data_IF_882254885736
#
_entry.id   IF_882254885736
#
_cell.length_a   1.000
_cell.length_b   1.000
_cell.length_c   1.000
_cell.angle_alpha   90.00
_cell.angle_beta   90.00
_cell.angle_gamma   90.00
#
_symmetry.space_group_name_H-M   'P 1'
#
loop_
_entity.id
_entity.type
_entity.pdbx_description
1 polymer ?
#
# COMPACT_ATOMS: atom_id res chain seq x y z
N UNK A 1 -7.36 -2.53 8.90
CA UNK A 1 -5.91 -2.47 7.98
C UNK A 1 -5.65 -3.84 7.97
N UNK A 2 -4.89 -4.14 6.57
CA UNK A 2 -4.10 -5.79 6.08
C UNK A 2 -2.50 -4.99 5.69
N UNK A 3 -1.58 -5.54 6.86
CA UNK A 3 0.05 -4.41 7.22
C UNK A 3 0.59 -5.02 6.15
N UNK A 4 0.65 -5.31 4.96
CA UNK A 4 1.27 -5.89 3.30
C UNK A 4 1.43 -7.54 3.65
N UNK A 5 1.81 -7.98 2.43
CA UNK A 5 2.10 -9.32 2.04
C UNK A 5 0.64 -9.92 2.08
N UNK A 6 -0.05 -9.28 1.34
CA UNK A 6 -1.71 -9.71 1.21
C UNK A 6 -1.45 -11.10 0.75
N UNK A 7 -0.69 -11.34 0.04
CA UNK A 7 -0.68 -12.85 -0.65
C UNK A 7 0.79 -12.92 -0.59
N UNK A 8 1.00 -14.05 -0.55
CA UNK A 8 2.14 -14.90 -0.13
C UNK A 8 2.76 -14.62 -1.95
N UNK A 9 2.39 -15.31 -2.90
CA UNK A 9 2.63 -15.11 -4.28
C UNK A 9 3.48 -14.21 -4.72
N UNK A 10 4.89 -13.71 -4.95
CA UNK A 10 5.62 -12.74 -5.70
C UNK A 10 5.11 -12.50 -7.02
N UNK A 11 5.05 -11.10 -7.27
CA UNK A 11 5.30 -10.57 -8.88
C UNK A 11 5.62 -12.01 -9.93
N UNK A 12 5.27 -12.72 -11.05
CA UNK A 12 5.47 -13.32 -11.79
C UNK A 12 5.10 -14.87 -11.24
N UNK A 13 5.17 -15.51 -10.07
CA UNK A 13 4.67 -16.71 -9.65
C UNK A 13 3.53 -17.02 -9.87
N UNK A 14 3.36 -18.26 -10.14
CA UNK A 14 2.37 -18.91 -11.04
C UNK A 14 0.86 -18.84 -9.90
N UNK A 15 0.79 -18.80 -9.06
CA UNK A 15 -0.17 -19.05 -8.24
C UNK A 15 -0.72 -17.49 -8.12
N UNK A 16 -0.07 -16.72 -8.20
CA UNK A 16 -0.41 -14.96 -7.49
C UNK A 16 -1.84 -14.73 -8.02
N UNK A 17 -2.37 -14.92 -9.18
CA UNK A 17 -3.58 -14.43 -9.62
C UNK A 17 -4.87 -15.16 -8.56
N UNK A 18 -4.97 -16.87 -8.76
CA UNK A 18 -5.34 -17.49 -7.54
C UNK A 18 -5.50 -16.77 -6.43
N UNK A 19 -4.46 -16.95 -5.58
CA UNK A 19 -4.15 -15.83 -4.44
C UNK A 19 -5.18 -14.98 -4.18
N UNK A 20 -4.62 -13.78 -5.30
CA UNK A 20 -5.03 -12.88 -5.44
C UNK A 20 -7.27 -12.38 -5.37
N UNK A 21 -7.72 -13.90 -6.25
CA UNK A 21 -8.65 -14.08 -6.09
C UNK A 21 -9.50 -14.41 -5.17
N UNK A 22 -8.66 -15.20 -4.45
CA UNK A 22 -9.20 -16.25 -2.97
C UNK A 22 -9.13 -15.14 -1.98
N UNK A 23 -8.59 -14.06 -1.64
CA UNK A 23 -8.61 -13.32 -0.95
C UNK A 23 -9.61 -12.33 -0.90
N UNK A 24 -9.88 -11.66 -2.31
CA UNK A 24 -10.59 -10.82 -2.88
C UNK A 24 -11.99 -11.47 -2.73
N UNK A 25 -12.32 -12.30 -2.81
CA UNK A 25 -13.42 -12.88 -2.76
C UNK A 25 -13.52 -13.34 -0.94
N UNK A 26 -13.10 -14.05 -0.52
CA UNK A 26 -13.58 -13.77 1.10
C UNK A 26 -13.56 -12.61 1.51
N UNK A 27 -12.57 -11.38 1.00
CA UNK A 27 -13.12 -10.17 1.64
C UNK A 27 -14.48 -9.24 1.31
N UNK A 28 -15.34 -10.22 0.40
CA UNK A 28 -16.68 -9.69 0.10
C UNK A 28 -17.98 -10.11 0.94
N UNK A 29 -17.39 -11.03 1.84
CA UNK A 29 -18.48 -11.30 3.18
C UNK A 29 -18.32 -10.80 4.16
N UNK A 30 -17.11 -9.77 4.11
CA UNK A 30 -17.08 -8.58 5.21
C UNK A 30 -18.35 -7.79 5.26
N UNK A 31 -19.09 -7.38 6.15
CA UNK A 31 -19.66 -6.20 6.25
C UNK A 31 -19.86 -4.57 5.76
N UNK A 32 -19.96 -4.49 4.69
CA UNK A 32 -19.96 -3.41 4.05
C UNK A 32 -19.77 -2.08 4.85
N UNK A 33 -20.05 -1.66 6.28
CA UNK A 33 -19.63 -0.39 6.89
C UNK A 33 -18.26 -0.81 8.05
N UNK A 34 -17.76 -1.77 7.57
CA UNK A 34 -16.35 -2.16 7.70
C UNK A 34 -15.15 -1.61 6.79
N UNK A 35 -15.02 -0.55 7.10
CA UNK A 35 -13.83 -0.34 5.90
C UNK A 35 -12.59 -1.17 5.68
N UNK A 36 -12.18 -1.42 4.60
CA UNK A 36 -10.59 -2.19 4.35
C UNK A 36 -9.65 -1.11 4.18
N UNK A 37 -8.49 -1.08 4.53
CA UNK A 37 -7.27 -0.61 4.29
C UNK A 37 -6.13 -1.49 3.65
N UNK A 38 -6.04 -1.54 3.13
CA UNK A 38 -4.61 -2.14 2.46
C UNK A 38 -3.37 -1.62 2.01
N UNK A 39 -2.30 -2.52 2.59
CA UNK A 39 -0.46 -1.76 2.95
C UNK A 39 0.10 -2.73 2.40
N UNK A 40 0.86 -2.37 1.30
CA UNK A 40 1.96 -2.99 0.34
C UNK A 40 2.88 -3.82 1.35
N UNK A 41 3.41 -5.26 0.84
CA UNK A 41 4.52 -5.90 1.60
C UNK A 41 5.35 -6.33 0.45
N UNK A 42 6.59 -6.61 0.67
CA UNK A 42 7.68 -7.45 -0.26
C UNK A 42 7.14 -8.47 -0.84
N UNK A 43 6.13 -9.33 -1.04
CA UNK A 43 5.05 -9.83 -1.76
C UNK A 43 4.82 -9.27 -2.61
N UNK A 44 3.96 -8.39 -2.29
CA UNK A 44 2.92 -7.45 -3.13
C UNK A 44 3.82 -6.99 -4.30
N UNK A 45 4.95 -6.57 -3.78
CA UNK A 45 6.15 -5.28 -5.06
C UNK A 45 7.36 -5.96 -5.54
N UNK A 46 7.20 -6.78 -4.40
CA UNK A 46 9.05 -7.68 -4.74
C UNK A 46 9.91 -7.05 -3.76
N UNK A 47 10.88 -7.61 -3.96
CA UNK A 47 11.90 -6.71 -2.84
C UNK A 47 12.85 -5.12 -3.76
N UNK A 48 13.02 -5.56 -4.71
CA UNK A 48 12.93 -4.12 -5.78
C UNK A 48 12.20 -4.01 -6.72
N UNK A 49 10.95 -3.22 -6.20
CA UNK A 49 9.75 -2.67 -6.95
C UNK A 49 10.20 -2.34 -8.23
N UNK A 50 9.42 -2.59 -9.52
CA UNK A 50 9.41 -1.79 -10.69
C UNK A 50 8.09 -1.06 -11.12
N UNK A 51 7.89 -0.30 -11.70
CA UNK A 51 7.15 0.79 -12.26
C UNK A 51 5.73 -0.05 -12.44
N UNK A 52 6.05 -1.25 -12.77
CA UNK A 52 5.32 -2.00 -13.37
C UNK A 52 4.33 -3.02 -11.99
N UNK A 53 5.55 -3.49 -11.07
CA UNK A 53 4.83 -4.44 -10.04
C UNK A 53 4.19 -3.13 -8.97
N UNK A 54 4.26 -2.13 -8.86
CA UNK A 54 3.94 -1.28 -8.31
C UNK A 54 2.47 -0.57 -8.99
N UNK A 55 2.44 -0.33 -10.42
CA UNK A 55 1.18 -0.36 -11.05
C UNK A 55 0.28 -1.48 -10.78
N UNK A 56 0.71 -2.63 -10.83
CA UNK A 56 0.00 -4.14 -10.33
C UNK A 56 -1.04 -3.68 -8.96
N UNK A 57 -0.14 -3.72 -8.31
CA UNK A 57 -0.76 -3.20 -7.11
C UNK A 57 -1.72 -2.74 -6.73
N UNK A 58 -1.57 -1.51 -7.14
CA UNK A 58 -2.35 -0.25 -7.32
C UNK A 58 -3.79 -0.53 -8.51
N UNK A 59 -3.55 -1.30 -9.43
CA UNK A 59 -4.69 -1.92 -9.93
C UNK A 59 -5.61 -2.85 -8.89
N UNK A 60 -5.01 -3.92 -8.27
CA UNK A 60 -5.72 -4.60 -7.50
C UNK A 60 -6.05 -4.42 -5.90
N UNK A 61 -5.40 -3.49 -5.75
CA UNK A 61 -5.67 -3.03 -4.19
C UNK A 61 -5.95 -1.45 -3.69
N UNK A 62 -5.54 -0.65 -4.62
CA UNK A 62 -5.78 0.71 -4.29
C UNK A 62 -4.18 1.51 -4.21
N UNK A 63 -4.11 2.68 -3.96
CA UNK A 63 -2.56 3.22 -3.95
C UNK A 63 -2.17 2.64 -2.66
N UNK A 64 -0.76 2.38 -3.45
CA UNK A 64 0.66 2.00 -2.57
C UNK A 64 0.81 3.03 -1.25
N UNK A 65 0.53 4.30 -1.42
CA UNK A 65 0.85 5.11 -0.44
C UNK A 65 -0.18 6.07 -0.29
N UNK A 66 -0.80 6.77 1.36
CA UNK A 66 -2.09 7.50 1.32
C UNK A 66 -2.19 7.86 2.92
N UNK A 67 -3.20 8.96 3.35
CA UNK A 67 -3.42 8.98 4.31
C UNK A 67 -4.87 9.01 4.41
N UNK A 68 -4.91 8.90 5.83
CA UNK A 68 -6.50 8.70 6.22
C UNK A 68 -6.81 9.15 7.70
N UNK A 69 -8.02 9.72 7.90
CA UNK A 69 -8.18 9.87 9.68
C UNK A 69 -9.05 9.02 9.82
N UNK A 70 -9.15 8.35 11.14
CA UNK A 70 -9.70 7.51 11.73
C UNK A 70 -10.04 7.80 13.40
N UNK A 71 -11.28 7.74 13.89
CA UNK A 71 -11.53 8.51 15.45
C UNK A 71 -10.29 9.08 15.48
N UNK A 72 -9.86 10.41 15.33
CA UNK A 72 -9.53 11.97 15.62
C UNK A 72 -7.70 11.26 15.12
N UNK A 73 -7.27 10.30 14.78
CA UNK A 73 -6.13 9.82 14.56
C UNK A 73 -5.97 10.33 13.45
N UNK A 74 -4.60 10.71 12.80
CA UNK A 74 -4.31 10.68 11.35
C UNK A 74 -3.08 9.86 10.50
N UNK A 75 -3.64 8.62 10.09
CA UNK A 75 -2.77 7.58 9.71
C UNK A 75 -1.96 7.87 8.68
N UNK A 76 -0.93 7.69 8.30
CA UNK A 76 -0.18 7.75 6.96
C UNK A 76 0.32 6.05 6.57
N UNK A 77 0.02 5.74 5.26
CA UNK A 77 0.50 4.05 4.72
C UNK A 77 1.41 4.65 3.83
N UNK A 78 2.65 4.08 3.93
CA UNK A 78 3.59 3.85 3.06
C UNK A 78 4.18 3.01 2.27
N UNK A 79 4.59 2.92 0.68
CA UNK A 79 5.08 1.91 0.42
C UNK A 79 6.87 1.89 0.84
N UNK A 80 6.82 0.57 1.51
CA UNK A 80 7.76 0.62 2.30
C UNK A 80 9.11 0.27 1.46
N UNK A 81 8.82 -0.40 0.48
CA UNK A 81 9.90 -1.17 -0.84
C UNK A 81 10.39 0.01 -1.02
N UNK A 82 10.12 0.74 -1.48
CA UNK A 82 10.90 2.24 -1.85
C UNK A 82 11.46 2.81 -1.11
N UNK A 83 11.70 2.29 0.25
CA UNK A 83 12.86 2.76 1.24
C UNK A 83 13.75 1.71 1.18
N UNK A 84 13.43 0.38 0.93
CA UNK A 84 14.23 -0.58 1.06
C UNK A 84 15.31 -0.56 -0.26
N UNK A 85 14.62 -0.75 -1.43
CA UNK A 85 15.48 -0.69 -2.43
C UNK A 85 14.45 0.00 -3.83
N UNK A 86 14.80 1.26 -3.94
CA UNK A 86 14.40 2.01 -5.40
C UNK A 86 14.82 2.11 -6.59
N UNK A 87 15.98 1.47 -6.75
CA UNK A 87 16.73 1.23 -7.65
C UNK A 87 16.15 1.12 -9.18
N UNK A 88 15.00 0.78 -8.61
CA UNK A 88 14.12 0.56 -10.46
C UNK A 88 13.17 1.63 -10.12
N UNK A 89 12.62 2.32 -8.80
CA UNK A 89 11.88 3.76 -9.15
C UNK A 89 12.16 4.85 -8.63
N UNK A 90 12.97 5.55 -8.55
CA UNK A 90 13.81 6.44 -7.69
C UNK A 90 12.89 7.90 -8.13
N UNK A 91 11.75 7.88 -9.08
CA UNK A 91 11.06 8.84 -9.75
C UNK A 91 9.80 8.77 -8.67
N UNK A 92 9.23 7.32 -8.83
CA UNK A 92 8.51 7.11 -7.42
C UNK A 92 8.68 7.27 -6.15
N UNK A 93 9.92 6.99 -5.93
CA UNK A 93 10.51 6.68 -4.49
C UNK A 93 10.28 8.58 -4.19
N UNK A 94 10.68 9.41 -4.70
CA UNK A 94 10.79 10.82 -4.74
C UNK A 94 9.24 11.63 -5.00
N UNK A 95 8.15 10.53 -5.68
CA UNK A 95 7.11 11.20 -5.25
C UNK A 95 6.73 10.80 -4.00
N UNK A 96 6.70 9.82 -3.37
CA UNK A 96 6.19 9.44 -2.29
C UNK A 96 6.94 10.22 -1.21
N UNK A 97 8.14 10.73 -1.02
CA UNK A 97 8.92 11.32 -0.22
C UNK A 97 8.47 13.06 -0.58
N UNK A 98 8.34 13.52 -1.36
CA UNK A 98 7.77 14.53 -1.71
C UNK A 98 6.04 15.03 -1.15
N UNK A 99 5.40 13.53 -1.25
CA UNK A 99 3.78 13.71 -0.26
C UNK A 99 4.08 13.69 1.05
N UNK A 100 5.00 13.02 1.60
CA UNK A 100 5.14 12.42 2.71
C UNK A 100 5.16 13.61 3.68
N UNK A 101 6.61 14.70 3.06
CA UNK A 101 6.19 15.86 3.50
C UNK A 101 5.48 16.62 3.70
N UNK A 102 4.63 17.07 2.82
CA UNK A 102 3.33 17.15 2.45
C UNK A 102 2.13 17.36 3.76
N UNK A 103 2.24 15.82 3.85
CA UNK A 103 1.27 15.29 5.01
C UNK A 103 1.75 15.46 6.45
N UNK A 104 3.27 15.33 6.71
CA UNK A 104 3.74 15.75 8.03
C UNK A 104 3.70 17.11 8.48
N UNK A 105 3.37 17.99 7.13
CA UNK A 105 3.23 19.65 7.31
C UNK A 105 1.96 19.88 7.81
N UNK A 106 0.72 18.98 7.27
CA UNK A 106 0.14 18.90 7.85
C UNK A 106 -0.94 18.19 8.94
N UNK A 107 -0.32 17.48 9.38
CA UNK A 107 0.02 16.49 10.36
C UNK A 107 0.54 17.56 11.69
N UNK A 108 1.78 18.53 11.40
CA UNK A 108 2.00 19.10 12.10
C UNK A 108 1.28 20.61 12.87
N UNK A 109 0.24 20.82 11.02
CA UNK A 109 -1.06 22.32 11.82
C UNK A 109 -1.97 21.84 12.74
N UNK A 110 -2.39 20.28 12.44
CA UNK A 110 -3.46 19.74 13.07
C UNK A 110 -2.98 19.13 14.27
N UNK A 111 -3.31 19.79 15.26
CA UNK A 111 -2.96 19.11 16.56
C UNK A 111 -4.05 18.34 16.99
N UNK A 112 -3.61 16.30 17.41
CA UNK A 112 -4.46 15.48 17.81
C UNK A 112 -5.64 16.42 18.50
N UNK A 113 -6.43 15.43 18.90
CA UNK A 113 -7.31 16.14 19.91
C UNK A 113 -7.04 14.98 20.64
#
# INVERSE_FOLDING_TARGET
VLCGDLIHGMPGTEWREAQIRDLKNVLKDLRSDIPLVFVSGNHDLGNMPTPDTISNYCQQWGDDYFSFWAGGVFFLVLNSQLYFDASQCSVLKAAQDAWLEQQLAVAEKKQCR
#
